data_IF_282786755581
#
_entry.id   IF_282786755581
#
_cell.length_a   1.000
_cell.length_b   1.000
_cell.length_c   1.000
_cell.angle_alpha   90.00
_cell.angle_beta   90.00
_cell.angle_gamma   90.00
#
_symmetry.space_group_name_H-M   'P 1'
#
loop_
_entity.id
_entity.type
_entity.pdbx_description
1 polymer ?
#
# COMPACT_ATOMS: atom_id res chain seq x y z
N UNK A 1 36.41 -63.70 -6.24
CA UNK A 1 36.55 -64.50 -4.64
C UNK A 1 35.77 -63.82 -4.10
N UNK A 2 34.54 -63.85 -3.01
CA UNK A 2 33.95 -65.44 -2.73
C UNK A 2 31.98 -64.61 -2.71
N UNK A 3 31.53 -65.54 -3.28
CA UNK A 3 30.55 -66.65 -3.02
C UNK A 3 29.47 -66.42 -2.01
N UNK A 4 28.46 -66.55 -2.09
CA UNK A 4 27.47 -67.64 -1.76
C UNK A 4 26.50 -67.08 -0.70
N UNK A 5 25.24 -67.29 -0.30
CA UNK A 5 23.91 -68.42 -1.15
C UNK A 5 23.08 -68.37 0.39
N UNK A 6 21.37 -68.83 0.18
CA UNK A 6 20.22 -68.21 0.73
C UNK A 6 19.85 -69.33 1.58
N UNK A 7 18.91 -69.03 2.37
CA UNK A 7 18.25 -69.53 3.08
C UNK A 7 16.75 -69.04 3.51
N UNK A 8 15.23 -69.43 3.59
CA UNK A 8 14.81 -70.52 3.35
C UNK A 8 13.60 -70.92 4.52
N UNK A 9 12.34 -71.10 3.41
CA UNK A 9 11.13 -71.05 3.98
C UNK A 9 10.62 -71.88 5.26
N UNK A 10 9.97 -72.22 6.27
CA UNK A 10 8.18 -72.66 5.64
C UNK A 10 6.95 -72.05 6.17
N UNK A 11 5.92 -71.73 5.90
CA UNK A 11 4.92 -72.89 5.74
C UNK A 11 4.06 -73.50 7.22
N UNK A 12 2.85 -72.98 8.07
CA UNK A 12 1.88 -73.87 8.12
C UNK A 12 1.03 -73.31 8.14
N UNK A 13 0.18 -74.17 7.44
CA UNK A 13 -1.30 -74.36 7.86
C UNK A 13 -2.32 -74.42 8.60
N UNK A 14 -3.34 -74.18 8.92
CA UNK A 14 -4.67 -74.69 9.72
C UNK A 14 -5.06 -74.50 11.05
N UNK A 15 -6.24 -75.57 11.68
CA UNK A 15 -7.39 -74.60 11.19
C UNK A 15 -8.21 -73.98 12.30
N UNK A 16 -9.50 -74.08 12.51
CA UNK A 16 -10.88 -74.21 13.45
C UNK A 16 -11.17 -72.60 14.50
N UNK A 17 -12.10 -72.24 14.36
CA UNK A 17 -13.09 -72.55 14.38
C UNK A 17 -14.11 -71.24 14.79
N UNK A 18 -15.71 -71.20 14.15
CA UNK A 18 -16.29 -70.10 13.94
C UNK A 18 -16.89 -70.74 15.60
N UNK A 19 -17.57 -69.42 16.29
CA UNK A 19 -19.13 -68.91 15.07
C UNK A 19 -19.33 -67.35 15.63
N UNK A 20 -20.64 -67.29 14.67
CA UNK A 20 -21.26 -65.81 14.50
C UNK A 20 -21.53 -65.32 15.62
N UNK A 21 -22.05 -63.68 15.13
CA UNK A 21 -23.08 -62.90 16.18
C UNK A 21 -22.73 -62.17 17.14
N UNK A 22 -22.10 -60.96 16.34
CA UNK A 22 -23.40 -59.40 16.49
C UNK A 22 -23.05 -58.36 15.42
N UNK A 23 -24.11 -58.15 14.78
CA UNK A 23 -24.10 -57.19 13.56
C UNK A 23 -23.62 -55.91 14.06
N UNK A 24 -22.62 -55.06 13.41
CA UNK A 24 -22.45 -54.02 13.61
C UNK A 24 -22.50 -53.16 12.51
N UNK A 25 -23.91 -52.63 12.41
CA UNK A 25 -23.44 -51.39 11.18
C UNK A 25 -21.90 -51.03 11.09
N UNK A 26 -21.32 -51.69 10.19
CA UNK A 26 -20.34 -50.30 9.43
C UNK A 26 -20.97 -49.54 9.17
N UNK A 27 -21.46 -48.10 9.55
CA UNK A 27 -21.63 -46.61 9.49
C UNK A 27 -20.05 -46.43 8.28
N UNK A 28 -20.68 -45.83 6.65
CA UNK A 28 -19.48 -45.87 6.26
C UNK A 28 -18.84 -44.40 6.90
N UNK A 29 -18.12 -44.43 7.25
CA UNK A 29 -16.68 -43.39 7.78
C UNK A 29 -16.80 -42.36 6.14
N UNK A 30 -18.12 -41.38 6.46
CA UNK A 30 -17.25 -40.25 5.40
C UNK A 30 -16.58 -39.45 6.30
N UNK A 31 -15.22 -39.66 5.56
CA UNK A 31 -14.77 -37.86 5.57
C UNK A 31 -14.52 -37.49 4.97
N UNK A 32 -15.39 -36.29 6.10
CA UNK A 32 -16.04 -35.13 4.96
C UNK A 32 -15.52 -33.73 4.60
N UNK A 33 -13.80 -33.86 4.66
CA UNK A 33 -13.00 -33.09 4.58
C UNK A 33 -12.51 -32.35 3.18
N UNK A 34 -12.66 -33.50 2.40
CA UNK A 34 -12.29 -33.20 1.04
C UNK A 34 -12.80 -32.36 -0.05
N UNK A 35 -14.04 -33.23 -0.12
CA UNK A 35 -14.99 -32.39 -0.94
C UNK A 35 -14.75 -30.59 -0.76
N UNK A 36 -14.76 -30.45 0.15
CA UNK A 36 -14.27 -28.50 0.38
C UNK A 36 -12.96 -28.08 -0.67
N UNK A 37 -12.29 -28.99 -0.24
CA UNK A 37 -10.80 -27.97 -1.01
C UNK A 37 -11.02 -28.58 -2.86
N UNK A 38 -11.37 -29.41 -3.06
CA UNK A 38 -11.51 -29.77 -3.93
C UNK A 38 -12.44 -28.48 -5.03
N UNK A 39 -13.68 -28.06 -4.77
CA UNK A 39 -14.45 -27.44 -4.61
C UNK A 39 -13.83 -25.91 -5.26
N UNK A 40 -12.97 -25.66 -4.27
CA UNK A 40 -11.87 -24.69 -4.16
C UNK A 40 -11.00 -24.70 -5.79
N UNK A 41 -10.63 -25.35 -5.54
CA UNK A 41 -9.57 -26.01 -7.17
C UNK A 41 -10.34 -25.67 -8.19
N UNK A 42 -11.51 -26.35 -8.22
CA UNK A 42 -12.17 -26.41 -10.06
C UNK A 42 -12.56 -24.84 -10.10
N UNK A 43 -13.02 -24.63 -8.89
CA UNK A 43 -13.53 -23.08 -9.15
C UNK A 43 -12.43 -22.40 -9.58
N UNK A 44 -11.37 -22.16 -8.60
CA UNK A 44 -10.14 -21.43 -9.08
C UNK A 44 -9.96 -21.88 -10.50
N UNK A 45 -9.37 -22.76 -11.48
CA UNK A 45 -9.36 -23.12 -12.34
C UNK A 45 -10.38 -22.80 -13.57
N UNK A 46 -11.79 -22.76 -13.33
CA UNK A 46 -12.95 -22.18 -14.10
C UNK A 46 -12.27 -20.48 -13.88
N UNK A 47 -12.20 -19.87 -12.70
CA UNK A 47 -11.85 -18.45 -12.84
C UNK A 47 -10.68 -17.97 -13.90
N UNK A 48 -9.47 -18.32 -14.00
CA UNK A 48 -8.28 -18.32 -14.27
C UNK A 48 -8.52 -18.78 -15.99
N UNK A 49 -9.39 -19.41 -16.30
CA UNK A 49 -9.77 -19.88 -17.88
C UNK A 49 -10.63 -19.06 -18.01
N UNK A 50 -11.17 -18.16 -17.64
CA UNK A 50 -12.61 -17.13 -17.53
C UNK A 50 -11.59 -16.11 -17.53
N UNK A 51 -11.03 -15.79 -17.29
CA UNK A 51 -9.83 -14.46 -17.26
C UNK A 51 -9.11 -14.31 -18.82
N UNK A 52 -8.38 -15.58 -18.67
CA UNK A 52 -6.97 -15.54 -19.94
C UNK A 52 -8.05 -15.80 -20.90
N UNK A 53 -9.35 -15.92 -20.92
CA UNK A 53 -10.42 -15.68 -22.01
C UNK A 53 -10.52 -14.40 -22.77
N UNK A 54 -11.49 -13.51 -21.74
CA UNK A 54 -11.25 -12.17 -21.70
C UNK A 54 -10.23 -10.87 -21.89
N UNK A 55 -8.91 -11.60 -21.75
CA UNK A 55 -7.71 -11.17 -22.25
C UNK A 55 -7.25 -11.41 -23.46
N UNK A 56 -7.87 -12.88 -23.73
CA UNK A 56 -7.66 -13.17 -25.62
C UNK A 56 -8.56 -12.47 -26.53
N UNK A 57 -9.78 -11.98 -25.98
CA UNK A 57 -10.73 -10.97 -26.65
C UNK A 57 -10.25 -9.56 -26.71
N UNK A 58 -9.69 -8.94 -25.38
CA UNK A 58 -9.34 -7.68 -25.49
C UNK A 58 -7.94 -7.32 -26.57
N UNK A 59 -7.54 -8.71 -26.69
CA UNK A 59 -5.87 -8.39 -27.50
C UNK A 59 -6.22 -8.15 -28.83
N UNK A 60 -7.20 -8.66 -29.30
CA UNK A 60 -7.75 -8.77 -30.71
C UNK A 60 -8.59 -7.32 -31.19
N UNK A 61 -8.28 -6.40 -30.58
CA UNK A 61 -8.82 -5.05 -30.89
C UNK A 61 -7.61 -4.08 -31.32
N UNK A 62 -6.80 -4.11 -30.02
CA UNK A 62 -5.20 -3.12 -30.25
C UNK A 62 -4.67 -2.99 -31.36
N UNK A 63 -3.88 -1.97 -31.64
CA UNK A 63 -2.97 -2.18 -32.74
C UNK A 63 -1.71 -3.07 -32.95
N UNK A 64 -1.38 -3.80 -33.60
CA UNK A 64 -0.66 -4.52 -33.93
C UNK A 64 0.64 -4.48 -33.08
N UNK A 65 1.63 -3.25 -32.60
CA UNK A 65 2.41 -3.12 -31.70
C UNK A 65 2.52 -3.25 -30.36
N UNK A 66 1.27 -3.64 -30.03
CA UNK A 66 1.01 -3.39 -28.65
C UNK A 66 0.74 -5.03 -27.84
N UNK A 67 0.36 -5.25 -29.04
CA UNK A 67 -0.13 -7.10 -28.85
C UNK A 67 1.21 -7.79 -27.89
N UNK A 68 2.19 -7.79 -28.65
CA UNK A 68 3.38 -8.40 -28.04
C UNK A 68 3.81 -7.98 -26.22
N UNK A 69 4.02 -7.05 -26.46
CA UNK A 69 3.98 -6.22 -24.69
C UNK A 69 2.74 -6.76 -23.77
N UNK A 70 1.56 -6.78 -24.36
CA UNK A 70 0.24 -6.96 -23.64
C UNK A 70 0.36 -8.70 -23.46
N UNK A 71 1.16 -9.69 -23.93
CA UNK A 71 1.60 -10.93 -23.78
C UNK A 71 2.66 -11.18 -22.67
N UNK A 72 3.80 -10.45 -22.91
CA UNK A 72 4.76 -9.82 -21.73
C UNK A 72 4.13 -10.11 -20.72
N UNK A 73 3.21 -9.09 -20.39
CA UNK A 73 2.71 -8.66 -19.16
C UNK A 73 1.24 -9.69 -18.65
N UNK A 74 1.11 -10.41 -19.51
CA UNK A 74 -0.27 -11.11 -19.08
C UNK A 74 -0.05 -11.87 -17.45
N UNK A 75 0.61 -12.59 -17.31
CA UNK A 75 0.96 -13.18 -15.76
C UNK A 75 0.95 -12.14 -14.96
N UNK A 76 1.55 -10.73 -15.36
CA UNK A 76 1.58 -10.04 -14.00
C UNK A 76 0.19 -9.24 -13.89
N UNK A 77 -0.53 -8.86 -15.21
CA UNK A 77 -1.59 -8.34 -14.82
C UNK A 77 -2.91 -9.95 -14.43
N UNK A 78 -3.09 -10.81 -14.69
CA UNK A 78 -3.64 -11.78 -14.02
C UNK A 78 -3.21 -11.98 -12.60
N UNK A 79 -1.94 -11.77 -12.10
CA UNK A 79 -1.59 -11.69 -10.56
C UNK A 79 -1.88 -10.70 -10.29
N UNK A 80 -2.14 -9.36 -10.54
CA UNK A 80 -2.72 -8.06 -9.89
C UNK A 80 -4.25 -8.36 -10.07
N UNK A 81 -5.27 -8.56 -10.89
CA UNK A 81 -6.43 -9.05 -11.04
C UNK A 81 -6.88 -9.91 -9.87
N UNK A 82 -6.33 -11.02 -9.63
CA UNK A 82 -6.50 -11.89 -9.15
C UNK A 82 -6.27 -11.12 -7.42
N UNK A 83 -5.24 -10.67 -7.01
CA UNK A 83 -4.83 -10.04 -6.01
C UNK A 83 -6.11 -8.97 -5.67
N UNK A 84 -6.46 -8.22 -6.50
CA UNK A 84 -7.65 -7.18 -6.24
C UNK A 84 -8.90 -7.87 -5.95
N UNK A 85 -9.43 -9.03 -6.65
CA UNK A 85 -10.43 -9.54 -6.06
C UNK A 85 -10.21 -10.17 -4.78
N UNK A 86 -9.35 -10.60 -4.36
CA UNK A 86 -9.07 -11.18 -2.71
C UNK A 86 -8.86 -10.17 -2.06
N UNK A 87 -8.08 -8.90 -2.55
CA UNK A 87 -8.05 -8.33 -1.18
C UNK A 87 -9.03 -7.14 -1.32
N UNK A 88 -9.81 -6.85 -2.28
CA UNK A 88 -11.18 -5.96 -2.60
C UNK A 88 -12.54 -6.26 -1.24
N UNK A 89 -12.65 -7.69 -0.93
CA UNK A 89 -13.38 -7.81 0.03
C UNK A 89 -13.21 -7.98 1.65
N UNK A 90 -11.79 -7.95 1.42
CA UNK A 90 -11.19 -7.58 3.04
C UNK A 90 -11.18 -6.28 3.60
N UNK A 91 -11.11 -5.61 2.32
CA UNK A 91 -10.98 -4.33 2.55
C UNK A 91 -12.49 -3.84 2.92
N UNK A 92 -13.16 -3.86 2.11
CA UNK A 92 -14.73 -4.21 2.26
C UNK A 92 -15.07 -4.15 3.89
N UNK A 93 -14.81 -5.24 4.10
CA UNK A 93 -15.14 -5.94 5.77
C UNK A 93 -14.64 -5.08 6.69
N UNK A 94 -12.97 -4.83 6.67
CA UNK A 94 -12.53 -3.98 7.22
C UNK A 94 -12.97 -2.82 7.81
N UNK A 95 -13.39 -1.99 6.65
CA UNK A 95 -13.92 -0.79 6.82
C UNK A 95 -15.86 -0.89 7.11
N UNK A 96 -16.31 -2.29 6.98
CA UNK A 96 -17.57 -2.44 7.88
C UNK A 96 -17.24 -2.55 9.07
N UNK A 97 -16.80 -3.18 9.37
CA UNK A 97 -16.39 -3.86 10.63
C UNK A 97 -15.75 -2.30 11.36
N UNK A 98 -14.97 -1.25 10.75
CA UNK A 98 -14.53 -0.07 11.64
C UNK A 98 -15.33 0.66 11.50
N UNK A 99 -16.65 1.10 10.55
CA UNK A 99 -17.43 1.72 10.41
C UNK A 99 -18.63 1.13 12.06
N UNK A 100 -18.74 -0.07 11.43
CA UNK A 100 -19.84 -0.52 12.54
C UNK A 100 -19.09 -0.64 14.19
N UNK A 101 -17.60 -0.90 13.97
CA UNK A 101 -16.88 -0.63 15.49
C UNK A 101 -17.37 0.95 16.11
N UNK A 102 -16.76 2.09 15.43
CA UNK A 102 -17.16 3.56 15.49
C UNK A 102 -18.50 3.73 15.75
N UNK A 103 -19.69 3.37 15.11
CA UNK A 103 -21.31 3.71 15.50
C UNK A 103 -21.47 2.99 16.78
N UNK A 104 -20.92 1.99 17.09
CA UNK A 104 -21.40 0.81 18.40
C UNK A 104 -20.68 2.10 19.49
N UNK A 105 -19.25 2.36 19.21
CA UNK A 105 -18.53 2.58 20.56
C UNK A 105 -18.83 3.94 21.05
N UNK A 106 -18.80 4.07 22.33
CA UNK A 106 -18.91 5.67 23.03
C UNK A 106 -17.73 6.19 22.89
N UNK A 107 -17.89 7.13 22.90
CA UNK A 107 -16.06 8.44 22.34
C UNK A 107 -14.79 8.01 23.62
N UNK A 108 -15.66 7.44 24.57
CA UNK A 108 -14.68 6.94 25.64
C UNK A 108 -13.77 5.81 25.47
N UNK A 109 -14.32 5.00 24.86
CA UNK A 109 -14.07 4.15 24.83
C UNK A 109 -12.96 3.85 23.65
N UNK A 110 -13.11 5.02 22.92
CA UNK A 110 -12.34 4.89 21.38
C UNK A 110 -11.10 6.19 21.95
N UNK A 111 -11.16 6.89 22.98
CA UNK A 111 -10.18 7.53 23.94
C UNK A 111 -9.53 6.38 24.81
N UNK A 112 -9.98 5.60 25.24
CA UNK A 112 -9.13 4.50 26.06
C UNK A 112 -8.42 3.57 25.40
N UNK A 113 -9.26 3.49 23.95
CA UNK A 113 -7.95 2.49 23.14
C UNK A 113 -7.21 3.24 22.46
N UNK A 114 -6.94 4.31 22.11
CA UNK A 114 -6.12 5.45 21.68
C UNK A 114 -5.16 5.34 22.70
N UNK A 115 -5.48 5.88 23.91
CA UNK A 115 -4.57 5.63 25.45
C UNK A 115 -3.93 4.67 25.79
N UNK A 116 -4.81 2.97 25.19
CA UNK A 116 -4.01 1.81 25.57
C UNK A 116 -3.38 1.74 24.28
N UNK A 117 -3.59 2.38 23.07
CA UNK A 117 -2.19 2.16 21.79
C UNK A 117 -1.28 2.94 22.44
N UNK A 118 -1.07 3.72 23.12
CA UNK A 118 -0.10 4.39 23.47
C UNK A 118 1.17 4.31 23.82
N UNK A 119 0.29 3.47 25.07
CA UNK A 119 0.67 2.37 26.41
C UNK A 119 1.53 1.50 25.47
N UNK A 120 1.32 0.96 24.86
CA UNK A 120 1.67 -0.30 24.37
C UNK A 120 2.74 -0.10 22.82
N UNK A 121 2.18 0.83 22.21
CA UNK A 121 3.23 1.05 21.00
C UNK A 121 4.29 2.15 21.40
N UNK A 122 4.09 3.06 22.79
CA UNK A 122 5.34 3.27 23.13
C UNK A 122 5.30 4.78 22.46
N UNK A 123 7.06 4.84 22.17
CA UNK A 123 7.61 6.38 21.18
C UNK A 123 7.64 6.18 19.95
N UNK A 124 6.39 4.75 19.53
CA UNK A 124 6.59 4.81 17.86
C UNK A 124 5.28 5.94 17.94
N UNK A 125 4.60 6.20 18.99
CA UNK A 125 3.27 6.55 19.03
C UNK A 125 3.47 8.58 18.16
N UNK A 126 4.61 8.51 18.60
CA UNK A 126 5.03 10.37 18.40
C UNK A 126 5.29 10.12 17.11
N UNK A 127 6.06 8.99 15.97
CA UNK A 127 6.11 9.02 14.78
C UNK A 127 4.88 9.14 13.93
N UNK A 128 3.97 7.87 14.98
CA UNK A 128 2.83 7.96 14.12
C UNK A 128 1.68 9.20 14.18
N UNK A 129 1.90 10.08 15.06
CA UNK A 129 1.25 11.43 15.21
C UNK A 129 2.34 12.35 13.90
N UNK A 130 3.12 12.51 14.06
CA UNK A 130 4.08 13.19 13.38
C UNK A 130 3.79 12.75 11.80
N UNK A 131 3.82 11.48 11.38
CA UNK A 131 2.97 10.98 9.77
C UNK A 131 1.96 11.42 9.82
N UNK A 132 1.12 10.94 10.73
CA UNK A 132 -0.47 12.14 10.35
C UNK A 132 -0.36 13.82 10.18
N UNK A 133 0.08 14.55 10.86
CA UNK A 133 0.16 15.57 10.84
C UNK A 133 0.60 16.15 9.50
N UNK A 134 1.84 15.16 9.41
CA UNK A 134 2.67 15.33 7.84
C UNK A 134 1.66 15.09 6.48
N UNK A 135 0.69 14.45 6.70
CA UNK A 135 -0.26 13.97 5.60
C UNK A 135 -1.00 15.41 5.63
N UNK A 136 -1.45 15.24 6.88
CA UNK A 136 -2.81 16.75 6.90
C UNK A 136 -2.15 17.58 6.47
N UNK A 137 -0.89 18.02 6.85
CA UNK A 137 -0.56 19.13 5.73
C UNK A 137 -0.62 18.95 4.22
N UNK A 138 0.30 18.28 3.65
CA UNK A 138 0.44 17.87 2.39
C UNK A 138 -0.47 17.17 1.75
N UNK A 139 -1.10 16.20 2.30
CA UNK A 139 -2.04 15.21 1.24
C UNK A 139 -3.67 15.27 1.27
N UNK A 140 -4.00 15.67 2.57
CA UNK A 140 -5.22 15.32 3.04
C UNK A 140 -6.48 16.51 2.14
N UNK A 141 -6.01 17.81 2.21
CA UNK A 141 -6.81 18.82 1.28
C UNK A 141 -7.26 18.35 0.23
N UNK A 142 -6.23 17.47 -0.51
CA UNK A 142 -6.01 17.30 -2.11
C UNK A 142 -7.22 16.14 -2.03
N UNK A 143 -6.79 14.92 -1.00
CA UNK A 143 -7.28 13.78 -0.97
C UNK A 143 -8.99 13.75 -0.25
N UNK A 144 -8.86 14.47 0.65
CA UNK A 144 -10.58 14.66 0.81
C UNK A 144 -11.58 15.61 -0.19
N UNK A 145 -11.07 16.36 -0.63
CA UNK A 145 -11.98 17.14 -1.79
C UNK A 145 -12.06 16.10 -2.64
N UNK A 146 -11.12 15.16 -3.36
CA UNK A 146 -11.60 14.28 -4.19
C UNK A 146 -12.23 12.77 -3.84
N UNK A 147 -12.18 12.60 -2.35
CA UNK A 147 -12.76 11.46 -2.18
C UNK A 147 -13.82 12.09 -2.02
N UNK A 148 -14.53 13.07 -1.62
CA UNK A 148 -16.15 13.97 -1.98
C UNK A 148 -16.59 13.82 -3.36
N UNK A 149 -15.69 14.19 -4.02
CA UNK A 149 -16.60 14.38 -5.58
C UNK A 149 -16.34 12.45 -5.97
N UNK A 150 -15.61 11.53 -5.28
CA UNK A 150 -15.79 10.53 -6.09
C UNK A 150 -17.19 9.60 -5.13
N UNK A 151 -17.53 10.24 -3.84
CA UNK A 151 -19.00 9.70 -2.86
C UNK A 151 -19.75 10.23 -3.43
N UNK A 152 -20.15 11.77 -3.98
CA UNK A 152 -21.06 12.18 -4.76
C UNK A 152 -21.04 11.05 -6.25
N UNK A 153 -20.13 10.98 -7.06
CA UNK A 153 -20.55 9.76 -8.30
C UNK A 153 -21.03 9.10 -7.50
N UNK A 154 -21.04 8.12 -7.00
CA UNK A 154 -20.89 6.86 -6.61
C UNK A 154 -22.35 7.04 -5.84
N UNK A 155 -22.89 8.23 -4.99
CA UNK A 155 -24.30 8.50 -4.94
C UNK A 155 -25.47 8.59 -6.04
N UNK A 156 -24.62 9.08 -7.07
CA UNK A 156 -25.70 9.55 -8.15
C UNK A 156 -25.69 8.23 -8.98
N UNK A 157 -24.71 7.31 -9.19
CA UNK A 157 -25.20 6.14 -9.98
C UNK A 157 -25.92 5.28 -9.17
N UNK A 158 -26.02 5.29 -7.66
CA UNK A 158 -26.85 4.02 -7.20
C UNK A 158 -28.28 4.88 -7.40
N UNK A 159 -28.58 6.10 -7.13
CA UNK A 159 -29.66 6.61 -7.28
C UNK A 159 -30.37 6.50 -9.07
N UNK A 160 -29.28 6.61 -9.36
CA UNK A 160 -29.60 5.83 -11.24
C UNK A 160 -30.11 4.66 -11.10
N UNK A 161 -28.38 3.82 -11.06
CA UNK A 161 -29.26 2.42 -11.07
C UNK A 161 -30.63 1.98 -10.16
N UNK A 162 -31.51 2.49 -9.07
CA UNK A 162 -32.70 2.44 -8.14
C UNK A 162 -33.48 2.46 -9.12
N UNK A 163 -33.52 4.03 -10.34
CA UNK A 163 -33.99 4.91 -10.85
C UNK A 163 -34.49 3.62 -11.87
N UNK A 164 -33.34 3.11 -12.51
CA UNK A 164 -33.49 1.93 -13.91
C UNK A 164 -34.13 0.40 -13.28
N UNK A 165 -33.65 0.21 -11.90
CA UNK A 165 -34.49 -0.74 -11.24
C UNK A 165 -35.75 -1.13 -11.19
N UNK A 166 -37.03 0.31 -10.97
CA UNK A 166 -38.22 0.47 -10.69
C UNK A 166 -38.65 0.42 -12.16
N UNK A 167 -37.66 0.90 -12.88
CA UNK A 167 -38.62 0.87 -14.62
C UNK A 167 -38.90 -0.59 -15.30
N UNK A 168 -38.04 -1.24 -14.90
CA UNK A 168 -37.59 -2.85 -15.55
C UNK A 168 -38.28 -4.04 -14.97
N UNK A 169 -40.02 -2.87 -14.13
CA UNK A 169 -40.57 -4.53 -13.39
C UNK A 169 -40.84 -5.51 -14.08
N UNK A 170 -40.42 -6.76 -13.31
CA UNK A 170 -40.36 -7.95 -13.60
C UNK A 170 -39.34 -8.75 -13.80
N UNK A 171 -38.91 -9.84 -13.22
CA UNK A 171 -38.17 -11.36 -13.76
C UNK A 171 -36.64 -10.69 -14.55
N UNK A 172 -35.47 -10.30 -14.11
CA UNK A 172 -34.55 -10.50 -14.00
C UNK A 172 -33.48 -11.57 -13.36
N UNK A 173 -33.45 -12.62 -14.04
CA UNK A 173 -33.22 -13.83 -13.55
C UNK A 173 -31.56 -13.73 -13.17
N UNK A 174 -31.50 -14.11 -11.77
CA UNK A 174 -30.06 -14.37 -11.05
C UNK A 174 -28.69 -14.73 -11.56
N UNK A 175 -28.16 -14.66 -12.80
CA UNK A 175 -26.82 -14.82 -13.70
C UNK A 175 -25.88 -14.59 -12.83
N UNK A 176 -25.45 -15.20 -11.73
CA UNK A 176 -24.12 -15.03 -11.00
C UNK A 176 -23.20 -15.68 -11.68
N UNK A 177 -22.87 -14.74 -12.83
CA UNK A 177 -21.90 -15.40 -13.53
C UNK A 177 -20.37 -13.65 -13.97
N UNK A 178 -19.47 -14.07 -14.45
CA UNK A 178 -18.42 -13.19 -14.90
C UNK A 178 -19.14 -11.77 -16.00
N UNK A 179 -20.20 -11.99 -16.21
CA UNK A 179 -20.66 -10.70 -17.33
C UNK A 179 -21.47 -9.92 -16.04
N UNK A 180 -21.94 -10.01 -15.03
CA UNK A 180 -22.32 -9.64 -14.17
C UNK A 180 -21.12 -8.89 -13.00
N UNK A 181 -19.58 -9.16 -13.61
CA UNK A 181 -18.57 -8.80 -13.11
C UNK A 181 -18.04 -7.66 -14.03
N UNK A 182 -18.33 -7.80 -15.59
CA UNK A 182 -17.99 -7.17 -16.65
C UNK A 182 -19.31 -6.20 -16.46
N UNK A 183 -20.40 -6.41 -16.15
CA UNK A 183 -21.56 -5.50 -16.46
C UNK A 183 -21.35 -4.53 -15.29
N UNK A 184 -20.91 -4.79 -13.81
CA UNK A 184 -20.94 -3.60 -12.65
C UNK A 184 -19.54 -2.97 -13.32
N UNK A 185 -18.38 -3.57 -13.85
CA UNK A 185 -16.97 -2.94 -13.98
C UNK A 185 -17.49 -2.09 -14.94
N UNK A 186 -18.13 -2.14 -16.36
CA UNK A 186 -18.55 -0.97 -17.00
C UNK A 186 -19.74 -0.50 -16.59
N UNK A 187 -20.81 -0.70 -16.05
CA UNK A 187 -21.42 0.36 -15.33
C UNK A 187 -20.66 1.34 -14.08
N UNK A 188 -19.19 0.73 -13.69
CA UNK A 188 -18.10 1.62 -12.57
C UNK A 188 -17.74 2.18 -13.65
N UNK A 189 -17.14 1.57 -14.60
CA UNK A 189 -16.26 2.39 -15.93
C UNK A 189 -16.81 3.31 -16.26
N UNK A 190 -17.97 3.47 -16.86
CA UNK A 190 -19.16 4.31 -17.26
C UNK A 190 -19.07 5.64 -16.53
N UNK A 191 -19.52 4.84 -14.79
CA UNK A 191 -19.82 5.67 -13.74
C UNK A 191 -18.70 7.26 -13.62
N UNK A 192 -17.69 6.45 -13.51
CA UNK A 192 -16.32 7.04 -13.20
C UNK A 192 -16.49 7.98 -14.50
N UNK A 193 -17.31 9.52 -14.54
CA UNK A 193 -16.82 10.09 -15.61
C UNK A 193 -16.23 11.10 -15.85
N UNK A 194 -14.95 10.95 -15.39
CA UNK A 194 -13.94 12.07 -14.94
C UNK A 194 -12.52 10.64 -14.56
N UNK A 195 -11.80 10.31 -15.62
CA UNK A 195 -10.77 9.65 -15.20
C UNK A 195 -9.69 10.74 -14.33
N UNK A 196 -9.66 11.91 -14.92
CA UNK A 196 -8.65 13.06 -14.29
C UNK A 196 -8.90 13.06 -12.61
N UNK A 197 -9.84 12.96 -11.92
CA UNK A 197 -10.46 13.19 -10.85
C UNK A 197 -9.84 12.38 -9.74
N UNK A 198 -10.14 10.51 -10.38
CA UNK A 198 -9.60 9.85 -9.65
C UNK A 198 -7.93 9.40 -9.66
N UNK A 199 -7.17 10.27 -10.94
CA UNK A 199 -6.06 10.37 -11.24
C UNK A 199 -5.46 11.38 -9.78
N UNK A 200 -6.10 12.48 -9.94
CA UNK A 200 -5.94 13.15 -9.14
C UNK A 200 -6.32 12.71 -7.17
N UNK A 201 -7.00 12.33 -7.26
CA UNK A 201 -7.00 11.43 -5.83
C UNK A 201 -6.43 10.74 -5.59
N UNK A 202 -5.86 10.07 -6.05
CA UNK A 202 -4.70 9.12 -6.34
C UNK A 202 -3.09 9.44 -6.17
N UNK A 203 -2.95 10.81 -6.85
CA UNK A 203 -2.17 11.93 -6.82
C UNK A 203 -2.02 11.98 -5.91
N UNK A 204 -2.64 12.74 -4.64
CA UNK A 204 -2.96 13.06 -3.43
C UNK A 204 -2.81 12.46 -2.53
N UNK A 205 -2.89 11.37 -2.88
CA UNK A 205 -2.88 9.74 -1.50
C UNK A 205 -0.96 9.37 -1.46
N UNK A 206 -0.85 9.34 -2.96
CA UNK A 206 0.37 9.31 -3.46
C UNK A 206 1.32 10.12 -2.49
N UNK A 207 1.09 11.50 -2.88
CA UNK A 207 1.96 12.29 -2.27
C UNK A 207 2.08 12.56 -0.71
N UNK A 208 0.47 12.10 -0.37
CA UNK A 208 0.53 11.76 1.20
C UNK A 208 1.84 11.49 1.86
N UNK A 209 1.68 9.83 1.22
CA UNK A 209 2.22 8.70 1.41
C UNK A 209 3.85 8.93 1.36
N UNK A 210 4.59 9.47 0.37
CA UNK A 210 5.86 9.68 -0.13
C UNK A 210 5.88 10.86 1.29
N UNK A 211 5.74 11.98 1.47
CA UNK A 211 6.04 12.81 2.29
C UNK A 211 5.74 12.06 3.46
N UNK A 212 4.79 11.28 4.40
CA UNK A 212 5.07 10.26 5.36
C UNK A 212 6.56 9.32 5.22
N UNK A 213 6.47 8.90 4.84
CA UNK A 213 8.07 7.95 4.28
C UNK A 213 9.04 9.11 4.40
N UNK A 214 9.21 10.49 4.12
CA UNK A 214 10.22 10.88 4.13
C UNK A 214 10.33 11.42 5.43
N UNK A 215 9.05 12.21 6.51
CA UNK A 215 9.21 12.37 7.80
C UNK A 215 10.09 10.99 8.65
N UNK A 216 9.39 9.85 8.57
CA UNK A 216 9.68 9.21 8.90
C UNK A 216 11.36 8.18 8.77
N UNK A 217 11.39 8.27 7.60
CA UNK A 217 13.18 8.00 7.19
C UNK A 217 13.93 9.70 7.57
N UNK A 218 13.17 10.45 8.18
CA UNK A 218 14.80 11.81 8.27
C UNK A 218 14.65 11.71 9.84
N UNK A 219 13.98 11.04 10.66
CA UNK A 219 14.10 10.85 11.84
C UNK A 219 15.32 9.69 12.11
N UNK A 220 15.14 8.55 11.06
CA UNK A 220 15.50 7.22 11.31
C UNK A 220 17.34 7.80 10.84
N UNK A 221 17.18 8.40 9.86
CA UNK A 221 18.31 8.77 9.03
C UNK A 221 19.17 9.43 9.65
N UNK A 222 18.77 10.58 10.75
CA UNK A 222 19.37 11.75 11.74
C UNK A 222 20.32 10.45 13.05
N UNK A 223 19.38 9.44 13.40
CA UNK A 223 19.45 8.87 14.75
C UNK A 223 20.88 7.72 13.87
N UNK A 224 20.35 7.26 12.77
CA UNK A 224 21.48 6.48 12.31
C UNK A 224 23.01 6.71 11.86
N UNK A 225 23.06 8.26 11.02
CA UNK A 225 24.40 8.88 10.93
C UNK A 225 24.87 9.65 12.17
N UNK A 226 24.69 9.78 13.25
CA UNK A 226 24.84 9.66 14.84
C UNK A 226 25.33 8.66 15.66
N UNK A 227 24.61 7.29 15.35
CA UNK A 227 24.85 6.06 15.63
C UNK A 227 26.27 6.11 15.29
N UNK A 228 26.71 5.65 13.62
CA UNK A 228 27.32 5.60 12.86
C UNK A 228 28.89 6.08 13.36
N UNK A 229 28.65 7.86 13.29
CA UNK A 229 29.60 8.62 14.08
C UNK A 229 30.27 8.18 15.41
N UNK A 230 29.67 8.16 16.70
CA UNK A 230 29.65 7.31 17.61
C UNK A 230 30.75 5.92 17.24
N UNK A 231 30.19 5.00 16.77
CA UNK A 231 30.49 3.93 16.58
C UNK A 231 31.64 3.64 16.01
N UNK A 232 32.27 5.23 15.03
CA UNK A 232 33.60 5.63 14.43
C UNK A 232 34.63 5.86 15.58
N UNK A 233 33.96 6.36 16.48
CA UNK A 233 35.06 7.12 17.11
C UNK A 233 35.37 6.06 18.33
N UNK A 234 34.12 4.94 18.99
CA UNK A 234 34.30 3.36 19.85
C UNK A 234 35.50 2.70 19.27
N UNK A 235 35.56 2.75 17.86
CA UNK A 235 36.62 1.41 16.99
C UNK A 235 37.59 1.25 17.15
N UNK A 236 38.30 2.24 17.52
CA UNK A 236 39.71 2.18 17.55
C UNK A 236 39.75 1.78 19.08
N UNK A 237 39.39 2.47 20.51
CA UNK A 237 39.13 1.86 21.57
C UNK A 237 38.51 0.53 21.94
N UNK A 238 37.60 -0.09 21.28
CA UNK A 238 37.66 -1.16 21.33
C UNK A 238 38.41 -2.01 20.70
N UNK A 239 39.02 -1.85 19.78
CA UNK A 239 39.97 -2.74 18.89
C UNK A 239 41.31 -3.16 19.68
N UNK A 240 41.71 -1.88 20.31
CA UNK A 240 43.06 -1.42 21.60
C UNK A 240 42.23 -2.39 22.65
N UNK A 241 41.19 -2.92 23.44
CA UNK A 241 41.27 -3.14 24.38
C UNK A 241 40.06 -4.65 24.34
N UNK A 242 39.13 -4.99 23.69
CA UNK A 242 38.48 -6.25 22.97
C UNK A 242 39.35 -7.01 22.29
N UNK A 243 40.40 -7.08 21.35
CA UNK A 243 40.95 -8.06 20.97
C UNK A 243 41.44 -8.71 21.81
N UNK A 244 42.61 -8.34 22.73
CA UNK A 244 43.30 -9.25 23.58
C UNK A 244 42.31 -10.14 24.45
N UNK A 245 41.35 -9.48 24.87
CA UNK A 245 40.38 -10.19 25.54
C UNK A 245 39.75 -11.36 25.06
N UNK A 246 39.08 -11.14 23.79
CA UNK A 246 38.52 -11.74 23.00
C UNK A 246 39.20 -13.18 22.29
N UNK A 247 40.73 -12.81 22.25
CA UNK A 247 41.64 -13.85 21.73
C UNK A 247 41.71 -14.73 22.99
N UNK A 248 41.50 -14.31 23.53
CA UNK A 248 41.77 -15.70 25.07
C UNK A 248 40.61 -16.64 25.09
N UNK A 249 39.31 -16.08 24.71
CA UNK A 249 38.04 -16.72 24.89
C UNK A 249 37.84 -17.29 23.66
N UNK A 250 38.47 -17.30 22.70
CA UNK A 250 37.87 -17.76 21.03
C UNK A 250 39.07 -18.26 20.68
N UNK A 251 38.57 -19.30 19.92
CA UNK A 251 39.45 -20.35 18.98
C UNK A 251 40.71 -19.67 18.03
N UNK A 252 41.77 -20.26 18.02
CA UNK A 252 42.76 -19.90 16.84
C UNK A 252 41.62 -19.47 15.76
N UNK A 253 41.59 -20.43 15.31
CA UNK A 253 40.93 -20.37 14.02
C UNK A 253 39.67 -19.40 13.42
N UNK A 254 39.16 -18.97 14.22
CA UNK A 254 37.94 -17.76 14.21
C UNK A 254 38.66 -16.34 14.50
N UNK A 255 40.23 -16.52 15.02
CA UNK A 255 40.73 -14.91 15.00
C UNK A 255 40.06 -13.82 13.63
N UNK A 256 40.56 -14.31 12.61
CA UNK A 256 40.27 -13.39 11.33
C UNK A 256 38.67 -12.82 11.17
N UNK A 257 37.58 -13.69 12.38
CA UNK A 257 36.57 -12.77 12.41
C UNK A 257 36.25 -12.01 13.09
N UNK A 258 36.94 -12.33 14.10
CA UNK A 258 36.93 -11.22 15.34
C UNK A 258 36.89 -9.84 15.03
N UNK A 259 37.78 -8.76 14.51
CA UNK A 259 37.96 -7.57 13.88
C UNK A 259 36.56 -7.56 13.16
N UNK A 260 36.16 -8.16 12.48
CA UNK A 260 34.78 -7.86 11.70
C UNK A 260 33.79 -7.89 12.95
N UNK A 261 33.33 -9.03 13.89
CA UNK A 261 32.59 -9.13 14.83
C UNK A 261 32.31 -7.95 15.76
N UNK A 262 33.66 -7.70 15.97
CA UNK A 262 33.42 -6.13 16.94
C UNK A 262 33.42 -4.82 16.72
N UNK A 263 33.51 -4.71 15.48
CA UNK A 263 33.03 -3.67 14.23
C UNK A 263 32.08 -3.68 14.33
N UNK A 264 31.18 -5.15 13.79
CA UNK A 264 29.13 -4.84 13.89
C UNK A 264 28.80 -4.88 15.38
N UNK A 265 29.26 -5.72 16.20
CA UNK A 265 28.44 -5.31 17.82
C UNK A 265 28.74 -3.93 17.68
N UNK A 266 30.12 -3.18 17.57
CA UNK A 266 29.98 -1.86 18.02
C UNK A 266 29.07 -1.04 17.50
N UNK A 267 28.90 -1.21 15.94
CA UNK A 267 28.01 -0.25 15.92
C UNK A 267 25.99 -0.70 15.63
N UNK A 268 26.18 -1.64 16.03
CA UNK A 268 24.99 -1.91 16.61
C UNK A 268 24.58 -1.68 18.06
N UNK A 269 25.17 -2.04 18.78
CA UNK A 269 25.55 -0.60 19.98
C UNK A 269 25.46 0.87 20.20
N UNK A 270 26.50 1.29 19.43
CA UNK A 270 26.30 2.72 19.05
C UNK A 270 25.14 3.35 18.88
N UNK A 271 23.82 2.72 17.63
CA UNK A 271 22.87 2.77 17.16
C UNK A 271 22.08 2.92 18.42
N UNK A 272 22.17 1.85 19.02
CA UNK A 272 20.83 1.23 20.15
C UNK A 272 21.10 2.36 21.38
N UNK A 273 22.55 2.61 21.37
CA UNK A 273 22.53 4.07 22.79
C UNK A 273 22.28 5.51 22.00
N UNK A 274 22.28 5.58 20.78
CA UNK A 274 21.81 7.05 20.08
C UNK A 274 20.59 7.11 20.57
N UNK A 275 19.60 5.96 20.04
CA UNK A 275 18.46 5.31 19.84
C UNK A 275 17.64 5.76 21.88
N UNK A 276 18.59 5.51 22.54
CA UNK A 276 18.43 6.06 24.20
C UNK A 276 18.39 7.05 24.36
N UNK A 277 19.38 7.88 24.01
CA UNK A 277 19.61 9.43 24.20
C UNK A 277 18.40 9.92 23.38
N UNK A 278 18.79 10.21 22.27
CA UNK A 278 17.44 10.71 21.34
C UNK A 278 16.13 10.51 22.08
N UNK A 279 15.85 9.32 22.96
CA UNK A 279 14.39 8.98 23.56
C UNK A 279 14.78 9.71 24.71
N UNK A 280 15.85 9.88 25.59
CA UNK A 280 15.98 10.36 26.82
C UNK A 280 16.66 12.39 26.92
N UNK A 281 16.62 12.58 25.56
CA UNK A 281 17.35 14.13 25.36
C UNK A 281 15.76 14.91 25.09
N UNK A 282 14.94 14.27 24.02
CA UNK A 282 13.82 14.30 23.54
C UNK A 282 12.71 14.75 24.94
N UNK A 283 12.61 13.96 25.70
CA UNK A 283 12.04 13.81 27.27
C UNK A 283 12.69 15.17 28.41
N UNK A 284 13.62 15.48 28.17
CA UNK A 284 14.03 16.47 28.84
C UNK A 284 14.16 17.82 28.49
N UNK A 285 14.07 18.26 27.17
CA UNK A 285 14.04 19.77 26.45
C UNK A 285 12.37 20.27 26.93
N UNK A 286 12.41 21.32 27.96
CA UNK A 286 11.19 22.05 28.20
C UNK A 286 10.73 22.88 27.15
N UNK A 287 9.81 22.33 26.54
CA UNK A 287 9.18 23.26 24.89
C UNK A 287 9.16 24.50 25.82
N UNK A 288 10.04 25.99 25.12
CA UNK A 288 9.78 26.91 25.21
C UNK A 288 8.62 27.08 24.88
N UNK A 289 7.55 27.87 25.77
CA UNK A 289 5.80 27.95 24.84
C UNK A 289 6.08 28.79 24.00
N UNK A 290 6.16 28.53 22.79
CA UNK A 290 6.23 28.94 21.39
C UNK A 290 5.30 29.41 21.37
N UNK A 291 4.74 30.78 21.96
CA UNK A 291 3.38 31.88 21.66
C UNK A 291 3.54 32.01 20.33
N UNK A 292 2.37 31.79 19.74
CA UNK A 292 2.63 32.00 17.91
C UNK A 292 2.13 33.17 17.95
N UNK A 293 2.19 33.78 19.27
CA UNK A 293 2.32 35.60 18.85
C UNK A 293 3.09 35.84 18.16
N UNK A 294 2.80 36.96 17.15
CA UNK A 294 4.09 37.59 16.63
C UNK A 294 5.28 37.31 15.87
N UNK A 295 5.18 36.99 15.29
CA UNK A 295 5.70 37.70 13.27
C UNK A 295 4.46 37.49 12.22
N UNK A 296 3.31 38.45 12.47
CA UNK A 296 2.50 39.13 11.62
C UNK A 296 3.67 40.00 10.60
N UNK A 297 4.50 38.95 10.41
CA UNK A 297 5.61 39.63 8.48
C UNK A 297 4.26 40.26 8.08
N UNK A 298 4.50 41.75 7.66
CA UNK A 298 2.96 42.59 7.17
C UNK A 298 3.48 42.22 6.11
N UNK A 299 2.69 41.28 5.11
CA UNK A 299 2.64 41.35 3.96
C UNK A 299 2.86 42.66 3.23
N UNK A 300 3.63 43.06 2.46
CA UNK A 300 4.12 44.03 1.45
C UNK A 300 2.63 44.72 0.85
N UNK A 301 2.36 45.73 0.57
CA UNK A 301 0.83 46.28 -0.08
C UNK A 301 0.90 45.42 -0.63
N UNK A 302 -0.38 44.83 -1.37
CA UNK A 302 -0.96 44.55 -2.68
C UNK A 302 -0.81 45.68 -3.31
N UNK A 303 0.04 46.01 -4.39
CA UNK A 303 -0.46 46.96 -4.92
C UNK A 303 -1.32 46.16 -6.21
N UNK A 304 -2.72 46.37 -5.58
CA UNK A 304 -3.66 46.63 -6.56
C UNK A 304 -3.58 47.77 -7.30
N UNK A 305 -2.84 48.21 -8.25
CA UNK A 305 -3.16 49.17 -9.50
C UNK A 305 -4.11 48.26 -10.43
N UNK A 306 -5.66 48.85 -9.68
CA UNK A 306 -6.43 48.94 -11.08
C UNK A 306 -6.30 50.19 -11.77
N UNK A 307 -5.38 48.84 -12.83
CA UNK A 307 -5.79 49.11 -14.66
C UNK A 307 -6.81 48.46 -15.30
N UNK A 308 -7.91 48.79 -15.00
CA UNK A 308 -9.29 48.51 -15.69
C UNK A 308 -8.86 48.94 -17.43
N UNK A 309 -7.85 47.87 -18.03
CA UNK A 309 -8.30 47.58 -19.12
C UNK A 309 -9.62 46.86 -19.64
N UNK A 310 -10.67 48.27 -19.87
CA UNK A 310 -11.76 47.35 -20.40
C UNK A 310 -11.42 47.01 -21.86
N UNK A 311 -10.95 45.51 -22.43
CA UNK A 311 -10.84 45.15 -23.86
C UNK A 311 -12.67 45.13 -23.97
N UNK A 312 -12.88 46.28 -24.08
CA UNK A 312 -13.91 46.07 -25.06
C UNK A 312 -14.15 45.30 -26.54
N UNK A 313 -13.73 43.65 -26.12
CA UNK A 313 -14.13 43.40 -28.04
C UNK A 313 -15.22 43.97 -28.35
N UNK A 314 -14.73 44.71 -29.79
CA UNK A 314 -15.99 44.66 -31.01
C UNK A 314 -16.34 43.69 -31.82
N UNK A 315 -17.68 44.04 -31.68
CA UNK A 315 -18.38 42.40 -32.67
C UNK A 315 -17.51 42.46 -34.08
N UNK A 316 -17.09 41.64 -34.22
CA UNK A 316 -16.66 41.05 -35.73
C UNK A 316 -17.77 40.38 -35.86
N UNK A 317 -18.38 41.10 -37.19
CA UNK A 317 -19.40 40.84 -37.59
C UNK A 317 -19.07 40.05 -38.89
N UNK A 318 -19.14 39.03 -39.42
CA UNK A 318 -19.36 38.21 -40.77
C UNK A 318 -19.59 38.66 -41.30
N UNK A 319 -18.88 39.28 -42.00
CA UNK A 319 -18.99 39.75 -43.76
C UNK A 319 -17.58 40.24 -44.47
N UNK A 320 -17.53 39.06 -45.21
CA UNK A 320 -16.97 39.01 -46.78
C UNK A 320 -15.28 39.80 -46.41
N UNK A 321 -14.23 38.61 -47.02
CA UNK A 321 -13.85 38.97 -48.19
C UNK A 321 -11.99 39.71 -47.81
N UNK A 322 -10.93 39.23 -48.30
CA UNK A 322 -9.48 39.67 -48.70
C UNK A 322 -8.48 40.30 -47.35
N UNK A 323 -7.59 39.93 -48.03
CA UNK A 323 -6.75 38.97 -46.86
C UNK A 323 -5.83 40.55 -46.92
N UNK A 324 -4.57 40.23 -45.27
CA UNK A 324 -3.33 41.05 -45.61
C UNK A 324 -3.07 40.61 -44.47
N UNK A 325 -1.81 39.65 -44.68
CA UNK A 325 0.01 40.16 -44.91
C UNK A 325 0.88 40.31 -43.45
N UNK A 326 1.36 39.78 -42.11
CA UNK A 326 2.82 40.07 -42.38
C UNK A 326 2.99 40.72 -40.72
N UNK A 327 3.94 39.77 -39.85
CA UNK A 327 4.70 40.26 -39.45
C UNK A 327 4.84 40.74 -37.72
N UNK A 328 5.50 40.24 -37.15
CA UNK A 328 6.83 40.30 -36.40
C UNK A 328 6.04 40.78 -34.35
N UNK A 329 6.64 40.01 -33.93
CA UNK A 329 8.11 40.45 -33.03
C UNK A 329 8.40 39.57 -31.61
N UNK A 330 9.38 39.08 -31.62
CA UNK A 330 9.45 38.79 -30.33
C UNK A 330 10.24 39.41 -29.25
N UNK A 331 9.46 38.82 -27.78
CA UNK A 331 10.60 39.20 -26.64
C UNK A 331 10.71 37.98 -25.91
N UNK A 332 11.90 37.28 -25.54
CA UNK A 332 12.85 37.12 -25.38
C UNK A 332 13.19 38.19 -24.15
N UNK A 333 12.81 37.34 -22.83
CA UNK A 333 13.41 38.31 -21.96
C UNK A 333 13.90 37.43 -20.38
N UNK A 334 15.59 37.76 -19.93
CA UNK A 334 16.03 36.91 -19.02
C UNK A 334 15.49 36.94 -17.40
N UNK A 335 16.32 35.63 -17.28
CA UNK A 335 16.07 36.01 -15.60
C UNK A 335 17.47 34.97 -14.80
N UNK A 336 18.21 35.78 -14.95
CA UNK A 336 19.55 34.87 -13.55
C UNK A 336 18.93 35.32 -12.42
N UNK A 337 19.98 34.77 -11.81
CA UNK A 337 20.25 34.52 -9.92
C UNK A 337 20.00 33.49 -9.41
N UNK A 338 20.35 32.93 -8.31
CA UNK A 338 21.61 32.87 -8.01
C UNK A 338 21.84 31.79 -7.16
N UNK A 339 22.99 31.24 -7.59
CA UNK A 339 23.01 29.77 -6.15
C UNK A 339 24.23 30.50 -5.20
N UNK A 340 23.29 30.26 -4.04
CA UNK A 340 25.02 30.56 -2.51
C UNK A 340 23.99 29.61 -1.72
N UNK A 341 24.61 28.34 -1.36
CA UNK A 341 25.25 28.22 -0.21
C UNK A 341 25.52 26.01 -0.42
#
# INVERSE_FOLDING_TARGET
MSAAAPESSPSTADPTSKPALFGSAAAPELSPSSGLRQRRATKKEEEDKKISAIIGAAAATPPPPLTVYLKRFEPAINALASALVVVGPVYVRIAELLYSAYHTLPMDLIEALVGLGMCFFGGAYCASIAAVEAFLIVGWDTTSAALLDIYDDVQSIKLAAEADDKKQGGEAEPAFGADRIKQKMRVAALAVRDPEKLTHAVGGVYAGWVVVQGTLRLQFARTITLGISIAKMLDPVLMRFGLPILTHVVPADLHHWLPTLLRTACKMVAVALSWYLQVAWVMDEPHPIRNPTLSATPLPPSTSAHGARRCSSPRCNHRSGVGCCSRASRCIGPTSMATSI
#
